data_IF_221636515117
#
_entry.id   IF_221636515117
#
_cell.length_a   1.000
_cell.length_b   1.000
_cell.length_c   1.000
_cell.angle_alpha   90.00
_cell.angle_beta   90.00
_cell.angle_gamma   90.00
#
_symmetry.space_group_name_H-M   'P 1'
#
loop_
_entity.id
_entity.type
_entity.pdbx_description
1 polymer ?
#
# COMPACT_ATOMS: atom_id res chain seq x y z
N UNK A 1 50.77 39.95 -20.16
CA UNK A 1 51.38 40.86 -19.49
C UNK A 1 50.10 41.84 -19.06
N UNK A 2 49.12 41.01 -17.25
CA UNK A 2 50.71 41.61 -16.49
C UNK A 2 50.32 40.70 -15.08
N UNK A 3 50.92 40.01 -14.13
CA UNK A 3 50.92 39.44 -12.88
C UNK A 3 50.60 40.96 -12.22
N UNK A 4 49.47 40.76 -11.30
CA UNK A 4 49.62 41.01 -10.13
C UNK A 4 49.86 40.06 -8.42
N UNK A 5 50.88 39.95 -7.86
CA UNK A 5 50.31 39.01 -7.00
C UNK A 5 50.20 40.05 -5.81
N UNK A 6 50.05 40.34 -4.51
CA UNK A 6 50.21 40.78 -3.62
C UNK A 6 49.44 40.24 -2.52
N UNK A 7 50.05 39.06 -1.76
CA UNK A 7 49.45 38.84 -0.16
C UNK A 7 50.05 39.36 0.88
N UNK A 8 48.73 39.64 2.01
CA UNK A 8 49.40 39.58 2.97
C UNK A 8 48.70 38.84 4.21
N UNK A 9 49.61 37.94 4.79
CA UNK A 9 48.78 37.19 5.54
C UNK A 9 48.86 38.12 7.24
N UNK A 10 47.71 38.07 7.94
CA UNK A 10 47.30 38.09 9.23
C UNK A 10 46.75 36.83 10.03
N UNK A 11 47.43 36.24 11.15
CA UNK A 11 47.51 35.15 11.45
C UNK A 11 47.03 35.86 12.78
N UNK A 12 45.29 35.21 12.90
CA UNK A 12 44.19 35.58 14.10
C UNK A 12 44.09 34.25 14.28
N UNK A 13 44.90 33.07 15.23
CA UNK A 13 44.36 32.37 15.81
C UNK A 13 43.28 32.49 16.60
N UNK A 14 42.18 32.46 16.04
CA UNK A 14 40.74 32.21 17.43
C UNK A 14 40.43 30.51 17.48
N UNK A 15 41.54 30.05 18.52
CA UNK A 15 40.79 28.44 18.92
C UNK A 15 39.63 29.00 19.34
N UNK A 16 38.33 28.88 18.95
CA UNK A 16 37.08 28.62 19.66
C UNK A 16 36.80 27.41 19.37
N UNK A 17 37.59 26.26 20.05
CA UNK A 17 37.42 25.29 20.39
C UNK A 17 36.56 25.39 21.31
N UNK A 18 34.89 25.16 20.64
CA UNK A 18 34.03 24.75 21.17
C UNK A 18 34.24 23.20 21.78
N UNK A 19 34.79 22.84 22.15
CA UNK A 19 34.68 21.58 22.85
C UNK A 19 33.34 21.20 23.41
N UNK A 20 32.19 20.69 22.35
CA UNK A 20 31.39 19.89 22.07
C UNK A 20 31.76 18.68 22.83
N UNK A 21 31.85 18.78 24.29
CA UNK A 21 32.07 17.60 25.05
C UNK A 21 30.67 16.79 24.77
N UNK A 22 30.91 15.69 23.93
CA UNK A 22 29.77 14.92 23.78
C UNK A 22 29.83 13.97 24.27
N UNK A 23 29.58 14.36 25.98
CA UNK A 23 29.77 13.64 26.85
C UNK A 23 27.89 12.35 26.06
N UNK A 24 28.82 11.13 26.40
CA UNK A 24 27.98 10.28 26.01
C UNK A 24 26.96 9.58 27.24
N UNK A 25 26.19 10.94 27.75
CA UNK A 25 25.20 11.01 29.05
C UNK A 25 24.30 11.83 28.44
N UNK A 26 23.39 12.08 27.62
CA UNK A 26 22.33 13.03 27.32
C UNK A 26 21.30 12.74 25.95
N UNK A 27 21.27 11.58 25.54
CA UNK A 27 20.80 10.96 24.48
C UNK A 27 19.48 9.99 24.97
N UNK A 28 19.64 9.81 26.06
CA UNK A 28 18.17 9.08 27.26
C UNK A 28 17.38 9.89 27.91
N UNK A 29 17.51 11.16 27.47
CA UNK A 29 16.50 11.98 27.93
C UNK A 29 15.24 12.66 27.08
N UNK A 30 15.93 12.33 26.27
CA UNK A 30 15.00 12.94 25.20
C UNK A 30 13.72 11.79 24.19
N UNK A 31 14.02 11.19 24.71
CA UNK A 31 12.78 9.61 24.54
C UNK A 31 12.01 9.87 26.16
N UNK A 32 10.97 11.11 26.53
CA UNK A 32 10.43 10.63 27.38
C UNK A 32 9.02 9.71 26.77
N UNK A 33 9.47 8.84 27.54
CA UNK A 33 8.45 7.18 27.15
C UNK A 33 6.66 7.83 27.76
N UNK A 34 6.45 8.80 28.38
CA UNK A 34 5.15 9.53 28.82
C UNK A 34 4.86 9.77 28.16
N UNK A 35 4.73 10.18 27.05
CA UNK A 35 4.49 11.04 25.72
C UNK A 35 3.88 10.37 24.44
N UNK A 36 4.38 8.69 24.79
CA UNK A 36 3.35 8.01 23.70
C UNK A 36 2.22 7.63 24.08
N UNK A 37 0.93 7.95 23.77
CA UNK A 37 -0.50 7.16 24.03
C UNK A 37 -0.14 5.32 24.20
N UNK A 38 -0.59 4.92 25.76
CA UNK A 38 -0.61 3.79 25.63
C UNK A 38 -1.93 3.38 25.14
N UNK A 39 -2.23 2.20 24.38
CA UNK A 39 -3.21 1.60 24.48
C UNK A 39 -3.90 1.43 25.73
N UNK A 40 -5.40 1.43 25.74
CA UNK A 40 -6.01 0.83 26.65
C UNK A 40 -6.33 -0.55 26.24
N UNK A 41 -6.40 -1.09 27.91
CA UNK A 41 -6.25 -2.84 27.95
C UNK A 41 -7.31 -3.05 26.85
N UNK A 42 -8.65 -2.72 26.59
CA UNK A 42 -9.64 -3.10 25.55
C UNK A 42 -9.15 -2.98 24.30
N UNK A 43 -8.49 -1.69 23.94
CA UNK A 43 -8.50 -1.48 22.36
C UNK A 43 -7.03 -2.30 22.31
N UNK A 44 -6.27 -2.94 23.87
CA UNK A 44 -5.47 -3.63 22.95
C UNK A 44 -5.82 -5.13 22.77
N UNK A 45 -6.94 -5.61 23.26
CA UNK A 45 -7.39 -7.24 23.11
C UNK A 45 -8.21 -6.57 21.72
N UNK A 46 -8.84 -5.52 20.65
CA UNK A 46 -9.77 -5.38 19.69
C UNK A 46 -8.23 -5.21 18.48
N UNK A 47 -7.26 -4.59 18.79
CA UNK A 47 -5.94 -4.48 18.11
C UNK A 47 -5.45 -6.34 17.78
N UNK A 48 -5.66 -6.98 19.16
CA UNK A 48 -5.07 -8.40 18.97
C UNK A 48 -6.01 -9.53 18.02
N UNK A 49 -7.59 -8.94 18.47
CA UNK A 49 -8.41 -10.00 17.81
C UNK A 49 -7.97 -9.29 16.39
N UNK A 50 -8.08 -8.21 15.72
CA UNK A 50 -7.92 -7.91 14.08
C UNK A 50 -6.44 -8.62 13.84
N UNK A 51 -5.32 -8.51 14.58
CA UNK A 51 -4.07 -8.98 13.93
C UNK A 51 -4.52 -10.58 13.56
N UNK A 52 -4.70 -11.22 14.89
CA UNK A 52 -5.13 -12.27 14.55
C UNK A 52 -5.99 -12.83 13.24
N UNK A 53 -6.94 -11.70 13.09
CA UNK A 53 -7.90 -12.15 11.82
C UNK A 53 -7.07 -12.06 11.00
N UNK A 54 -6.53 -10.91 10.37
CA UNK A 54 -5.08 -10.40 9.20
C UNK A 54 -4.25 -11.42 8.96
N UNK A 55 -3.61 -12.20 10.42
CA UNK A 55 -2.79 -12.98 9.99
C UNK A 55 -3.30 -14.43 9.19
N UNK A 56 -4.70 -14.82 9.97
CA UNK A 56 -5.42 -15.89 9.20
C UNK A 56 -5.71 -15.78 7.73
N UNK A 57 -6.00 -14.86 7.19
CA UNK A 57 -5.77 -13.74 6.47
C UNK A 57 -4.93 -14.42 5.16
N UNK A 58 -3.88 -13.75 5.67
CA UNK A 58 -2.54 -13.45 4.82
C UNK A 58 -1.85 -15.02 4.18
N UNK A 59 -2.45 -15.98 5.83
CA UNK A 59 -1.83 -17.45 5.61
C UNK A 59 -3.06 -18.27 4.68
N UNK A 60 -4.19 -18.07 4.83
CA UNK A 60 -4.99 -18.70 3.35
C UNK A 60 -4.55 -17.80 1.95
N UNK A 61 -4.27 -17.26 2.24
CA UNK A 61 -3.66 -16.36 0.42
C UNK A 61 -2.11 -16.68 0.29
N UNK A 62 -1.48 -17.48 0.85
CA UNK A 62 -0.76 -17.80 0.81
C UNK A 62 -0.86 -19.29 0.62
N UNK A 63 -1.54 -20.03 1.48
CA UNK A 63 -2.15 -21.40 0.24
C UNK A 63 -2.32 -21.67 -0.41
N UNK A 64 -3.28 -20.52 -1.15
CA UNK A 64 -3.68 -20.44 -2.80
C UNK A 64 -2.84 -19.95 -3.62
N UNK A 65 -1.90 -19.65 -2.96
CA UNK A 65 -0.91 -18.70 -3.68
C UNK A 65 0.36 -20.07 -4.19
N UNK A 66 0.73 -20.37 -3.13
CA UNK A 66 1.61 -21.51 -2.86
C UNK A 66 1.05 -23.20 -3.91
N UNK A 67 0.22 -23.23 -4.49
CA UNK A 67 -0.78 -24.10 -4.95
C UNK A 67 -1.52 -25.21 -3.61
N UNK A 68 -1.45 -25.21 -2.81
CA UNK A 68 -1.72 -25.85 -1.38
C UNK A 68 -3.22 -26.05 -1.65
N UNK A 69 -4.06 -24.65 -2.11
CA UNK A 69 -5.42 -24.95 -2.30
C UNK A 69 -5.99 -24.69 -3.56
N UNK A 70 -6.75 -25.44 -4.17
CA UNK A 70 -6.78 -25.59 -5.63
C UNK A 70 -7.73 -24.64 -6.07
N UNK A 71 -7.89 -23.82 -6.97
CA UNK A 71 -8.18 -23.08 -7.91
C UNK A 71 -9.77 -23.12 -7.72
N UNK A 72 -10.31 -24.27 -7.86
CA UNK A 72 -12.26 -24.52 -7.55
C UNK A 72 -12.53 -24.50 -6.43
N UNK A 73 -11.67 -24.48 -5.35
CA UNK A 73 -11.83 -24.17 -3.94
C UNK A 73 -12.29 -23.19 -3.47
N UNK A 74 -12.25 -22.22 -4.04
CA UNK A 74 -12.17 -20.46 -3.59
C UNK A 74 -12.77 -19.49 -4.93
N UNK A 75 -12.19 -19.83 -6.03
CA UNK A 75 -12.53 -19.53 -7.25
C UNK A 75 -14.78 -19.66 -7.28
N UNK A 76 -15.23 -18.87 -7.14
CA UNK A 76 -17.12 -18.57 -7.63
C UNK A 76 -17.08 -18.13 -8.92
N UNK A 77 -16.54 -17.38 -9.02
CA UNK A 77 -16.80 -17.39 -11.11
C UNK A 77 -16.38 -18.20 -12.09
N UNK A 78 -15.68 -18.64 -11.85
CA UNK A 78 -14.79 -19.36 -12.75
C UNK A 78 -14.11 -18.86 -13.58
N UNK A 79 -13.56 -17.86 -13.76
CA UNK A 79 -12.83 -16.93 -14.60
C UNK A 79 -11.08 -16.44 -14.32
N UNK A 80 -11.14 -16.86 -12.84
CA UNK A 80 -9.99 -16.62 -12.03
C UNK A 80 -8.85 -17.66 -12.87
N UNK A 81 -7.83 -17.18 -13.20
CA UNK A 81 -5.95 -17.69 -13.05
C UNK A 81 -5.16 -17.62 -12.49
N UNK A 82 -4.54 -18.29 -11.92
CA UNK A 82 -3.24 -18.26 -11.62
C UNK A 82 -1.65 -17.94 -12.30
N UNK A 83 -1.75 -18.34 -14.19
CA UNK A 83 -0.88 -18.28 -14.61
C UNK A 83 0.22 -17.00 -14.43
N UNK A 84 -0.44 -15.84 -14.49
CA UNK A 84 0.19 -14.48 -13.91
C UNK A 84 -0.15 -13.82 -12.53
N UNK A 85 -0.56 -14.90 -12.07
CA UNK A 85 -0.37 -14.16 -10.29
C UNK A 85 1.28 -14.31 -9.93
N UNK A 86 1.97 -12.98 -9.39
CA UNK A 86 2.82 -12.33 -9.12
C UNK A 86 2.64 -12.66 -7.76
N UNK A 87 1.85 -11.76 -7.07
CA UNK A 87 1.58 -11.51 -5.38
C UNK A 87 0.25 -12.97 -4.78
N UNK A 88 0.82 -13.17 -3.55
CA UNK A 88 -0.55 -13.96 -2.64
C UNK A 88 -1.94 -13.03 -2.94
N UNK A 89 -1.51 -11.78 -3.18
CA UNK A 89 -2.50 -10.94 -2.15
C UNK A 89 -3.58 -10.46 -3.91
N UNK A 90 -3.19 -11.09 -4.83
CA UNK A 90 -4.01 -11.53 -5.88
C UNK A 90 -4.76 -12.51 -6.02
N UNK A 91 -4.79 -13.46 -5.01
CA UNK A 91 -5.47 -15.11 -5.19
C UNK A 91 -6.35 -14.77 -4.26
N UNK A 92 -7.43 -13.85 -4.94
CA UNK A 92 -8.44 -13.36 -4.83
C UNK A 92 -9.64 -13.51 -5.40
N UNK A 93 -10.95 -14.09 -5.11
CA UNK A 93 -11.77 -13.75 -6.41
C UNK A 93 -12.69 -12.66 -6.61
N UNK A 94 -13.41 -12.18 -7.71
CA UNK A 94 -13.82 -11.18 -7.76
C UNK A 94 -15.04 -11.13 -6.99
N UNK A 95 -15.70 -12.05 -6.52
CA UNK A 95 -16.64 -12.21 -5.97
C UNK A 95 -16.57 -12.37 -4.46
N UNK A 96 -15.42 -11.97 -3.50
CA UNK A 96 -14.78 -12.19 -2.12
C UNK A 96 -14.71 -10.74 -2.17
N UNK A 97 -14.95 -9.99 -2.91
CA UNK A 97 -14.71 -8.24 -2.54
C UNK A 97 -16.23 -7.84 -2.59
N UNK A 98 -16.71 -7.80 -1.07
CA UNK A 98 -18.26 -7.45 -1.21
C UNK A 98 -18.83 -5.89 -2.22
N UNK A 99 -17.68 -4.84 -1.74
CA UNK A 99 -17.86 -3.67 -2.17
C UNK A 99 -18.29 -3.80 -3.55
N UNK A 100 -17.48 -4.15 -4.57
CA UNK A 100 -17.61 -4.54 -5.87
C UNK A 100 -19.37 -5.31 -6.10
N UNK A 101 -19.16 -6.08 -5.37
CA UNK A 101 -20.60 -6.89 -5.33
C UNK A 101 -21.69 -6.07 -5.32
N UNK A 102 -21.49 -5.14 -4.45
CA UNK A 102 -22.76 -4.33 -4.05
C UNK A 102 -22.78 -2.91 -5.30
N UNK A 103 -22.27 -2.86 -5.41
CA UNK A 103 -21.85 -1.77 -6.75
C UNK A 103 -22.25 -2.21 -7.75
N UNK A 104 -22.05 -3.76 -8.44
CA UNK A 104 -22.49 -4.11 -9.66
C UNK A 104 -24.14 -4.75 -9.00
N UNK A 105 -24.67 -4.71 -7.94
CA UNK A 105 -26.08 -4.99 -8.08
C UNK A 105 -27.02 -3.88 -7.31
N UNK A 106 -26.12 -2.63 -7.47
CA UNK A 106 -26.87 -1.63 -7.22
C UNK A 106 -27.49 -0.80 -9.13
N UNK A 107 -26.24 -1.55 -10.08
CA UNK A 107 -26.77 -1.07 -11.16
C UNK A 107 -27.95 -1.69 -12.17
N UNK A 108 -27.85 -3.00 -11.75
CA UNK A 108 -28.61 -3.62 -12.22
C UNK A 108 -29.88 -4.53 -11.31
N UNK A 109 -31.01 -3.97 -10.79
CA UNK A 109 -32.00 -4.67 -9.99
C UNK A 109 -32.47 -5.88 -10.29
N UNK A 110 -32.30 -6.29 -11.67
CA UNK A 110 -33.15 -7.33 -12.20
C UNK A 110 -32.22 -8.61 -11.72
N UNK A 111 -30.92 -8.67 -11.74
CA UNK A 111 -29.93 -9.85 -12.13
C UNK A 111 -30.01 -10.65 -13.19
N UNK A 112 -30.46 -10.02 -14.22
CA UNK A 112 -31.24 -10.96 -15.09
C UNK A 112 -29.24 -11.09 -16.06
N UNK A 113 -28.83 -10.05 -15.83
CA UNK A 113 -27.35 -9.58 -16.96
C UNK A 113 -26.48 -9.59 -16.12
N UNK A 114 -26.61 -9.73 -15.06
CA UNK A 114 -25.24 -9.88 -14.28
C UNK A 114 -24.74 -11.45 -14.60
N UNK A 115 -23.74 -11.68 -15.00
CA UNK A 115 -22.81 -12.49 -15.23
C UNK A 115 -22.39 -13.25 -13.44
N UNK A 116 -21.68 -14.28 -13.38
CA UNK A 116 -21.41 -14.90 -12.45
C UNK A 116 -19.85 -13.93 -12.11
N UNK A 117 -19.32 -13.15 -13.10
CA UNK A 117 -17.85 -12.92 -12.83
C UNK A 117 -17.94 -10.88 -13.54
N UNK A 118 -17.44 -10.32 -12.77
CA UNK A 118 -16.95 -8.92 -13.14
C UNK A 118 -16.76 -8.65 -14.66
N UNK A 119 -16.03 -9.48 -15.36
CA UNK A 119 -15.90 -9.20 -16.67
C UNK A 119 -17.44 -9.81 -17.43
N UNK A 120 -17.87 -9.95 -17.17
CA UNK A 120 -19.41 -10.42 -17.89
C UNK A 120 -20.29 -9.16 -17.77
N UNK A 121 -19.70 -8.15 -16.87
CA UNK A 121 -20.72 -7.18 -16.52
C UNK A 121 -20.98 -6.04 -17.85
N UNK A 122 -21.77 -5.18 -18.26
CA UNK A 122 -22.17 -4.87 -19.51
C UNK A 122 -21.51 -3.56 -20.01
N UNK A 123 -20.93 -3.08 -18.35
CA UNK A 123 -20.04 -2.06 -18.01
C UNK A 123 -18.07 -1.95 -18.14
N UNK A 124 -18.35 -3.32 -17.85
CA UNK A 124 -16.84 -3.66 -18.03
C UNK A 124 -16.36 -3.80 -19.97
N UNK A 125 -16.67 -4.45 -20.55
CA UNK A 125 -15.82 -4.49 -21.78
C UNK A 125 -16.13 -2.73 -22.39
N UNK A 126 -16.76 -1.86 -21.82
CA UNK A 126 -16.93 -0.58 -22.71
C UNK A 126 -15.74 0.37 -21.94
N UNK A 127 -15.88 0.22 -20.37
CA UNK A 127 -14.65 1.25 -19.81
C UNK A 127 -13.54 0.23 -19.45
N UNK A 128 -13.30 -0.93 -19.16
CA UNK A 128 -12.14 -1.69 -18.61
C UNK A 128 -11.24 -1.88 -19.99
N UNK A 129 -11.82 -2.45 -20.85
CA UNK A 129 -11.67 -2.54 -21.97
C UNK A 129 -11.03 -1.73 -23.47
N UNK A 130 -11.44 -1.17 -23.64
CA UNK A 130 -11.86 -0.17 -24.26
C UNK A 130 -10.14 1.05 -24.17
N UNK A 131 -9.09 0.59 -24.74
CA UNK A 131 -8.08 1.83 -25.40
C UNK A 131 -8.26 3.20 -24.87
N UNK A 132 -9.04 3.84 -25.99
CA UNK A 132 -9.76 5.32 -25.91
C UNK A 132 -10.18 5.91 -24.87
N UNK A 133 -10.80 5.25 -24.06
CA UNK A 133 -11.55 5.71 -22.77
C UNK A 133 -10.63 5.39 -21.70
N UNK A 134 -9.67 4.55 -21.62
CA UNK A 134 -8.68 4.54 -20.70
C UNK A 134 -7.74 5.91 -21.06
N UNK A 135 -7.16 5.91 -22.47
CA UNK A 135 -6.17 6.51 -22.46
C UNK A 135 -6.73 8.65 -22.23
N UNK A 136 -8.34 8.81 -22.69
CA UNK A 136 -9.03 10.12 -22.13
C UNK A 136 -9.12 10.06 -20.80
N UNK A 137 -9.54 9.12 -19.86
CA UNK A 137 -9.41 9.36 -18.48
C UNK A 137 -7.85 9.21 -17.86
N UNK A 138 -6.80 8.40 -18.73
CA UNK A 138 -5.79 8.73 -18.27
C UNK A 138 -4.95 10.74 -18.19
N UNK A 139 -5.79 11.13 -19.54
CA UNK A 139 -4.71 12.14 -19.52
C UNK A 139 -5.40 13.62 -17.80
N UNK A 140 -6.88 13.06 -17.31
CA UNK A 140 -7.28 14.20 -16.62
C UNK A 140 -6.81 13.67 -14.92
N UNK A 141 -6.11 12.30 -15.09
CA UNK A 141 -5.12 11.86 -13.77
C UNK A 141 -3.98 12.38 -13.95
N UNK A 142 -3.36 12.85 -15.36
CA UNK A 142 -1.84 12.67 -15.29
C UNK A 142 -1.49 14.24 -14.45
N UNK A 143 -2.05 15.40 -13.89
CA UNK A 143 -1.85 16.60 -13.60
C UNK A 143 -1.91 16.25 -11.96
N UNK A 144 -0.61 16.63 -11.52
CA UNK A 144 0.17 16.58 -10.56
C UNK A 144 1.55 16.27 -10.87
N UNK A 145 2.64 17.28 -11.40
CA UNK A 145 3.88 17.94 -10.79
C UNK A 145 3.74 19.10 -10.51
#
# INVERSE_FOLDING_TARGET
>A
MSSNSESDSDSGTRNGESDIDFAQEDLEEVFNNDMEPLATEDEARVYAEQVTLEEQQQQELMRRFSGEVSLDSWCKCSFCSLNHVVNMEECRCCTEMEEFMQKVSSYSPDNSEQGNCVTEHSGFDEVCLKQWVLEVAGISLKNKN
#
